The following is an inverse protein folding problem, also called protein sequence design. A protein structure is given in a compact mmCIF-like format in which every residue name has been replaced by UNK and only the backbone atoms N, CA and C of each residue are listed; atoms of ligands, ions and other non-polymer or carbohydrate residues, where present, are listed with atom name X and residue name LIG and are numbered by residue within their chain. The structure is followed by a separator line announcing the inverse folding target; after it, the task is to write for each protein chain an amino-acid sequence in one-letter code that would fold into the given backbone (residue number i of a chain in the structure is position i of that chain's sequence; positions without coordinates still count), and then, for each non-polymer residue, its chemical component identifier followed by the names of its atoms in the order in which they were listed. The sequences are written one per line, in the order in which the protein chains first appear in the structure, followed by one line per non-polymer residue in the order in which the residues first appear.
data_IF_245673697469
#
_entry.id   IF_245673697469
#
_cell.length_a   1.000
_cell.length_b   1.000
_cell.length_c   1.000
_cell.angle_alpha   90.00
_cell.angle_beta   90.00
_cell.angle_gamma   90.00
#
_symmetry.space_group_name_H-M   'P 1'
#
loop_
_entity.id
_entity.type
_entity.pdbx_description
1 polymer ?
#
# COMPACT_ATOMS: atom_id res chain seq x y z
N UNK A 1 2.34 -8.26 -23.73
CA UNK A 1 2.13 -8.70 -25.04
C UNK A 1 1.44 -10.03 -25.02
N UNK A 2 0.47 -10.21 -25.01
CA UNK A 2 0.02 -11.71 -25.18
C UNK A 2 -0.68 -12.22 -27.07
N UNK A 3 0.09 -13.27 -27.39
CA UNK A 3 -0.16 -13.43 -28.47
C UNK A 3 -1.38 -14.48 -28.52
N UNK A 4 -2.34 -14.13 -29.71
CA UNK A 4 -3.80 -15.08 -29.32
C UNK A 4 -3.77 -15.96 -31.37
N UNK A 5 -4.01 -17.02 -31.00
CA UNK A 5 -3.99 -17.76 -31.95
C UNK A 5 -5.18 -18.75 -31.98
N UNK A 6 -5.84 -18.19 -33.65
CA UNK A 6 -7.04 -19.11 -34.26
C UNK A 6 -6.54 -20.19 -35.07
N UNK A 7 -7.19 -20.86 -33.99
CA UNK A 7 -6.97 -22.54 -35.16
C UNK A 7 -8.10 -22.78 -36.15
N UNK A 8 -7.63 -22.54 -37.29
CA UNK A 8 -8.13 -22.73 -38.46
C UNK A 8 -8.74 -24.13 -38.93
N UNK A 9 -9.98 -24.79 -38.77
CA UNK A 9 -10.04 -26.31 -39.19
C UNK A 9 -10.48 -26.63 -40.15
N UNK A 10 -9.87 -27.18 -41.47
CA UNK A 10 -10.33 -27.66 -42.94
C UNK A 10 -10.45 -27.41 -43.48
N UNK A 11 -10.72 -25.72 -44.07
CA UNK A 11 -11.18 -25.54 -45.13
C UNK A 11 -10.37 -24.46 -46.06
N UNK A 12 -8.96 -24.22 -45.57
CA UNK A 12 -7.75 -23.47 -46.61
C UNK A 12 -7.24 -23.98 -47.70
N UNK A 13 -7.41 -23.63 -48.90
CA UNK A 13 -6.27 -23.86 -50.12
C UNK A 13 -5.26 -23.51 -50.08
N UNK A 14 -4.31 -24.72 -50.23
CA UNK A 14 -3.21 -24.63 -50.30
C UNK A 14 -2.80 -23.43 -51.36
N UNK A 15 -1.38 -22.25 -50.92
CA UNK A 15 -1.09 -21.26 -51.70
C UNK A 15 -2.55 -20.12 -51.77
N UNK A 16 -3.92 -20.48 -51.24
CA UNK A 16 -4.63 -19.48 -51.44
C UNK A 16 -3.78 -18.35 -49.96
N UNK A 17 -4.51 -17.65 -50.77
CA UNK A 17 -4.42 -15.71 -50.24
C UNK A 17 -5.53 -15.34 -49.21
N UNK A 18 -5.24 -15.26 -47.83
CA UNK A 18 -6.71 -14.64 -46.94
C UNK A 18 -6.08 -13.52 -46.16
N UNK A 19 -7.27 -12.77 -45.45
CA UNK A 19 -7.01 -12.48 -45.10
C UNK A 19 -7.52 -12.52 -43.39
N UNK A 20 -7.33 -12.57 -42.08
CA UNK A 20 -7.90 -12.18 -40.48
C UNK A 20 -8.37 -10.92 -40.23
N UNK A 21 -9.36 -10.35 -40.06
CA UNK A 21 -9.77 -8.90 -39.37
C UNK A 21 -10.24 -9.63 -37.91
N UNK A 22 -9.76 -8.91 -36.52
CA UNK A 22 -10.05 -9.05 -35.65
C UNK A 22 -10.71 -7.57 -34.90
N UNK A 23 -11.69 -7.89 -34.10
CA UNK A 23 -12.49 -6.81 -33.91
C UNK A 23 -12.68 -6.76 -32.46
N UNK A 24 -12.52 -5.77 -31.12
CA UNK A 24 -12.65 -6.24 -29.91
C UNK A 24 -14.07 -5.68 -29.78
N UNK A 25 -14.48 -6.24 -28.64
CA UNK A 25 -15.78 -6.05 -28.51
C UNK A 25 -16.06 -5.66 -26.70
N UNK A 26 -17.03 -4.92 -25.84
CA UNK A 26 -16.93 -5.06 -24.53
C UNK A 26 -18.04 -6.12 -24.73
N UNK A 27 -17.85 -6.90 -23.79
CA UNK A 27 -18.44 -8.28 -23.16
C UNK A 27 -19.94 -7.65 -22.37
N UNK A 28 -20.22 -6.64 -21.94
CA UNK A 28 -21.14 -6.50 -20.63
C UNK A 28 -22.48 -5.74 -21.86
N UNK A 29 -21.84 -4.46 -23.15
CA UNK A 29 -22.74 -4.18 -23.90
C UNK A 29 -22.94 -5.39 -25.26
N UNK A 30 -22.14 -5.83 -25.41
CA UNK A 30 -22.06 -5.93 -26.67
C UNK A 30 -21.34 -4.82 -28.18
N UNK A 31 -21.01 -4.10 -27.67
CA UNK A 31 -20.35 -2.86 -28.55
C UNK A 31 -19.39 -3.26 -29.14
N UNK A 32 -19.05 -2.70 -29.76
CA UNK A 32 -17.46 -2.66 -30.21
C UNK A 32 -16.80 -1.58 -29.37
N UNK A 33 -15.61 -2.12 -28.64
CA UNK A 33 -14.71 -1.19 -27.94
C UNK A 33 -14.30 -0.08 -28.68
N UNK A 34 -14.26 0.95 -28.18
CA UNK A 34 -13.83 1.97 -28.78
C UNK A 34 -12.22 3.16 -28.32
N UNK A 35 -11.65 3.62 -28.53
CA UNK A 35 -10.31 4.08 -28.39
C UNK A 35 -10.56 5.38 -29.13
N UNK A 36 -10.81 7.11 -28.88
CA UNK A 36 -10.91 7.99 -28.78
C UNK A 36 -12.23 7.89 -30.13
N UNK A 37 -12.98 7.28 -30.27
CA UNK A 37 -14.02 7.24 -30.58
C UNK A 37 -14.41 6.50 -32.03
N UNK A 38 -13.04 5.37 -31.65
CA UNK A 38 -12.39 4.41 -33.29
C UNK A 38 -12.67 2.83 -32.87
N UNK A 39 -13.41 1.98 -33.29
CA UNK A 39 -12.83 0.77 -33.16
C UNK A 39 -11.69 0.42 -32.87
N UNK A 40 -11.25 -0.67 -31.90
CA UNK A 40 -10.04 -1.14 -31.93
C UNK A 40 -9.99 -2.66 -32.81
N UNK A 41 -9.73 -3.03 -34.07
CA UNK A 41 -9.11 -3.64 -34.95
C UNK A 41 -7.74 -4.23 -35.29
N UNK A 42 -7.65 -5.05 -35.61
CA UNK A 42 -6.38 -5.87 -36.86
C UNK A 42 -6.72 -6.17 -37.80
N UNK A 43 -5.41 -6.24 -38.43
CA UNK A 43 -5.61 -7.34 -39.76
C UNK A 43 -4.52 -7.93 -40.12
N UNK A 44 -4.69 -9.17 -40.62
CA UNK A 44 -3.36 -9.90 -40.93
C UNK A 44 -3.43 -10.62 -42.37
N UNK A 45 -2.71 -10.28 -43.18
CA UNK A 45 -2.85 -11.19 -44.53
C UNK A 45 -1.79 -11.92 -44.27
N UNK A 46 -2.46 -13.24 -45.04
CA UNK A 46 -0.64 -14.59 -44.94
C UNK A 46 -1.87 -15.66 -46.09
N UNK A 47 -0.56 -16.03 -46.61
CA UNK A 47 -0.78 -17.09 -47.28
C UNK A 47 -1.07 -18.91 -46.49
N UNK A 48 -1.93 -19.37 -47.40
CA UNK A 48 -2.58 -21.10 -46.48
C UNK A 48 -1.04 -21.76 -46.54
N UNK A 49 -0.42 -22.27 -46.10
CA UNK A 49 0.43 -23.57 -46.19
C UNK A 49 0.31 -25.10 -45.93
N UNK A 50 -0.79 -25.06 -45.44
CA UNK A 50 -1.64 -25.64 -45.09
C UNK A 50 -3.14 -25.81 -45.24
N UNK A 51 -3.76 -27.14 -44.97
CA UNK A 51 -5.49 -26.94 -45.07
C UNK A 51 -5.81 -26.97 -43.64
N UNK A 52 -4.84 -26.58 -42.63
CA UNK A 52 -5.59 -26.56 -41.18
C UNK A 52 -4.01 -25.61 -40.16
N UNK A 53 -3.93 -24.70 -40.43
CA UNK A 53 -2.94 -23.76 -39.84
C UNK A 53 -3.67 -22.87 -38.39
N UNK A 54 -2.06 -22.37 -37.57
CA UNK A 54 -2.43 -21.42 -36.60
C UNK A 54 -1.93 -20.09 -37.09
N UNK A 55 -2.49 -19.03 -37.12
CA UNK A 55 -1.98 -17.82 -37.78
C UNK A 55 -2.35 -16.79 -36.57
N UNK A 56 -1.32 -15.94 -35.93
CA UNK A 56 -1.86 -14.55 -34.80
C UNK A 56 -2.25 -13.91 -35.09
N UNK A 57 -2.75 -12.59 -35.25
CA UNK A 57 -3.44 -11.44 -34.90
C UNK A 57 -2.99 -10.29 -34.48
N UNK A 58 -2.29 -9.53 -34.16
CA UNK A 58 -1.61 -8.18 -33.41
C UNK A 58 -2.88 -7.49 -32.70
N UNK A 59 -3.31 -7.66 -31.77
CA UNK A 59 -4.11 -6.41 -31.48
C UNK A 59 -3.41 -5.39 -30.32
N UNK A 60 -3.17 -3.91 -31.01
CA UNK A 60 -2.09 -2.90 -29.85
C UNK A 60 -3.81 -2.15 -29.84
N UNK A 61 -4.00 -1.70 -28.28
CA UNK A 61 -4.86 -0.63 -28.41
C UNK A 61 -4.30 0.11 -26.94
N UNK A 62 -4.92 1.47 -26.45
CA UNK A 62 -4.86 2.01 -25.31
C UNK A 62 -5.97 1.18 -24.52
N UNK A 63 -6.21 0.52 -23.19
CA UNK A 63 -6.44 0.19 -23.05
C UNK A 63 -6.64 0.78 -20.98
N UNK A 64 -6.40 1.93 -20.88
CA UNK A 64 -6.50 2.79 -19.27
C UNK A 64 -8.13 2.91 -19.39
N UNK A 65 -8.56 2.90 -20.16
CA UNK A 65 -10.83 2.58 -19.57
C UNK A 65 -11.04 1.60 -19.57
N UNK A 66 -10.67 0.73 -19.77
CA UNK A 66 -11.12 -0.97 -19.96
C UNK A 66 -10.90 -1.34 -18.49
N UNK A 67 -10.73 -0.82 -17.32
CA UNK A 67 -10.39 -1.06 -15.68
C UNK A 67 -11.76 -1.83 -15.69
N UNK A 68 -11.74 -2.99 -14.99
CA UNK A 68 -12.87 -3.51 -14.63
C UNK A 68 -13.63 -4.52 -15.80
N UNK A 69 -13.74 -4.02 -16.97
CA UNK A 69 -14.10 -4.74 -17.65
C UNK A 69 -13.53 -5.76 -18.59
N UNK A 70 -14.29 -6.92 -19.19
CA UNK A 70 -14.39 -8.03 -19.95
C UNK A 70 -14.16 -7.73 -21.55
N UNK A 71 -13.11 -7.94 -22.40
CA UNK A 71 -12.65 -7.63 -23.69
C UNK A 71 -12.83 -9.37 -24.25
N UNK A 72 -13.81 -8.78 -25.48
CA UNK A 72 -13.82 -10.01 -26.37
C UNK A 72 -13.66 -9.84 -28.27
N UNK A 73 -12.76 -10.53 -27.97
CA UNK A 73 -11.81 -10.63 -29.84
C UNK A 73 -12.96 -11.10 -30.53
N UNK A 74 -13.59 -10.86 -31.38
CA UNK A 74 -14.40 -11.21 -32.59
C UNK A 74 -13.66 -11.19 -33.69
N UNK A 75 -13.24 -12.24 -34.79
CA UNK A 75 -12.26 -12.59 -35.56
C UNK A 75 -13.33 -13.36 -36.68
N UNK A 76 -12.90 -12.82 -37.88
CA UNK A 76 -13.23 -12.89 -39.13
C UNK A 76 -12.61 -12.94 -40.37
N UNK A 77 -12.14 -14.32 -41.19
CA UNK A 77 -11.62 -14.81 -42.05
C UNK A 77 -12.43 -14.39 -43.35
N UNK A 78 -11.33 -13.80 -44.23
CA UNK A 78 -11.73 -13.82 -45.81
C UNK A 78 -10.83 -14.66 -46.43
N UNK A 79 -11.34 -14.83 -47.84
CA UNK A 79 -10.57 -15.04 -48.93
C UNK A 79 -10.28 -14.20 -49.50
N UNK A 80 -8.96 -13.80 -50.52
CA UNK A 80 -9.08 -12.64 -51.03
C UNK A 80 -8.42 -13.64 -52.81
N UNK A 81 -9.87 -12.96 -53.51
CA UNK A 81 -9.79 -13.63 -55.15
C UNK A 81 -9.79 -12.50 -56.09
N UNK A 82 -9.51 -12.30 -56.45
CA UNK A 82 -8.76 -11.19 -58.00
C UNK A 82 -9.18 -10.26 -57.35
N UNK A 83 -8.38 -9.77 -55.82
CA UNK A 83 -8.40 -8.57 -54.69
C UNK A 83 -9.44 -8.11 -53.73
N UNK A 84 -10.54 -9.39 -54.33
CA UNK A 84 -12.09 -8.83 -53.69
C UNK A 84 -11.82 -9.91 -52.33
N UNK A 85 -12.51 -9.34 -51.31
CA UNK A 85 -12.29 -10.21 -50.09
C UNK A 85 -13.79 -10.62 -49.47
N UNK A 86 -13.56 -12.05 -49.31
CA UNK A 86 -14.92 -12.86 -49.60
C UNK A 86 -15.18 -13.40 -47.90
N UNK A 87 -15.53 -12.80 -47.25
CA UNK A 87 -15.97 -14.05 -45.76
C UNK A 87 -16.71 -15.52 -45.68
N UNK A 88 -15.71 -15.93 -45.13
CA UNK A 88 -15.87 -17.26 -45.35
C UNK A 88 -15.66 -17.96 -43.95
N UNK A 89 -15.45 -17.35 -42.83
CA UNK A 89 -15.60 -17.65 -41.61
C UNK A 89 -15.88 -16.79 -40.32
N UNK A 90 -16.23 -17.02 -39.85
CA UNK A 90 -16.48 -15.85 -37.91
C UNK A 90 -16.60 -16.63 -37.36
N UNK A 91 -16.02 -16.15 -36.20
CA UNK A 91 -16.17 -16.14 -34.57
C UNK A 91 -16.07 -15.00 -33.60
N UNK A 92 -17.73 -15.07 -33.36
CA UNK A 92 -18.41 -13.79 -32.99
C UNK A 92 -19.34 -14.37 -31.61
N UNK A 93 -18.75 -15.56 -30.87
CA UNK A 93 -19.67 -15.49 -29.28
C UNK A 93 -18.48 -14.76 -28.44
N UNK A 94 -19.45 -13.56 -27.99
CA UNK A 94 -19.92 -12.86 -26.92
C UNK A 94 -19.55 -13.61 -25.63
N UNK A 95 -19.34 -14.54 -25.41
CA UNK A 95 -19.66 -15.49 -24.09
C UNK A 95 -18.07 -16.27 -24.17
N UNK A 96 -17.61 -16.50 -24.84
CA UNK A 96 -16.32 -17.61 -25.07
C UNK A 96 -15.03 -16.85 -24.26
N UNK A 97 -14.60 -17.81 -23.47
CA UNK A 97 -14.08 -17.64 -22.18
C UNK A 97 -12.87 -17.11 -22.70
N UNK A 98 -12.60 -17.86 -23.87
CA UNK A 98 -11.01 -18.31 -24.89
C UNK A 98 -10.95 -16.89 -25.19
N UNK A 99 -12.17 -16.35 -26.02
CA UNK A 99 -11.77 -15.27 -26.31
C UNK A 99 -11.79 -13.34 -25.71
N UNK A 100 -11.97 -13.90 -24.38
CA UNK A 100 -12.00 -12.76 -23.55
C UNK A 100 -10.96 -12.58 -22.75
N UNK A 101 -10.20 -11.28 -22.90
CA UNK A 101 -9.62 -10.69 -21.85
C UNK A 101 -10.27 -9.56 -20.83
N UNK A 102 -9.96 -9.73 -19.89
CA UNK A 102 -10.39 -9.22 -18.56
C UNK A 102 -9.65 -8.15 -18.00
N UNK A 103 -9.96 -6.73 -17.58
CA UNK A 103 -8.56 -5.64 -17.31
C UNK A 103 -9.66 -5.53 -15.58
N UNK A 104 -8.87 -6.15 -15.18
CA UNK A 104 -9.36 -6.67 -13.53
C UNK A 104 -8.98 -5.36 -12.88
N UNK A 105 -10.04 -4.72 -12.40
CA UNK A 105 -9.58 -3.48 -11.09
C UNK A 105 -9.00 -3.63 -10.16
N UNK A 106 -7.83 -3.15 -9.56
CA UNK A 106 -7.19 -3.35 -8.88
C UNK A 106 -7.01 -2.56 -7.79
N UNK A 107 -7.04 -2.89 -6.42
CA UNK A 107 -7.37 -1.69 -5.44
C UNK A 107 -6.23 -2.54 -4.31
N UNK A 108 -6.28 -1.30 -3.55
CA UNK A 108 -5.63 -1.43 -2.24
C UNK A 108 -6.36 -0.89 -0.76
N UNK A 109 -5.82 -1.04 0.11
CA UNK A 109 -6.45 -0.50 1.65
C UNK A 109 -5.17 -1.12 2.71
N UNK A 110 -5.08 -0.07 3.34
CA UNK A 110 -4.05 0.23 4.35
C UNK A 110 -4.37 0.31 5.98
N UNK A 111 -3.46 -0.61 6.69
CA UNK A 111 -3.67 -0.25 7.94
C UNK A 111 -2.15 -0.23 8.73
N UNK A 112 -2.01 0.84 9.53
CA UNK A 112 -0.10 1.33 9.90
C UNK A 112 -0.98 1.27 11.52
N UNK A 113 0.39 0.87 11.62
CA UNK A 113 0.75 0.60 13.55
C UNK A 113 2.01 1.02 13.73
N UNK A 114 2.37 1.14 14.87
CA UNK A 114 3.78 1.63 15.34
C UNK A 114 4.43 0.25 15.72
N UNK A 115 5.49 -0.58 15.43
CA UNK A 115 6.27 -1.62 15.31
C UNK A 115 6.45 -1.83 16.64
N UNK A 116 7.02 -1.77 17.82
CA UNK A 116 6.71 -1.62 18.77
C UNK A 116 5.60 -1.70 20.08
N UNK A 117 4.55 -0.59 20.09
CA UNK A 117 3.46 -1.25 20.50
C UNK A 117 2.30 -1.49 19.97
N UNK A 118 2.44 -2.51 18.38
CA UNK A 118 1.66 -2.86 17.97
C UNK A 118 0.13 -2.09 17.80
N UNK A 119 0.27 -0.91 17.66
CA UNK A 119 -0.88 -0.16 18.11
C UNK A 119 -0.68 0.84 17.06
N UNK A 120 -1.34 1.76 17.07
CA UNK A 120 -1.93 3.19 16.08
C UNK A 120 -1.27 4.11 17.36
N UNK A 121 -0.70 4.01 17.75
CA UNK A 121 0.25 5.00 18.99
C UNK A 121 1.17 4.34 19.26
N UNK A 122 2.23 5.16 18.44
CA UNK A 122 3.90 5.35 18.58
C UNK A 122 4.71 5.79 19.91
N UNK A 123 5.97 5.90 20.04
CA UNK A 123 6.79 6.31 20.76
C UNK A 123 7.40 7.13 20.31
N UNK A 124 7.25 8.30 20.02
CA UNK A 124 8.34 9.64 19.73
C UNK A 124 9.83 9.36 20.07
N UNK A 125 10.72 8.44 19.32
CA UNK A 125 12.24 8.04 19.62
C UNK A 125 12.95 7.83 18.36
N UNK A 126 13.95 8.45 18.42
CA UNK A 126 14.94 8.01 17.32
C UNK A 126 14.67 6.31 16.64
N UNK A 127 14.92 5.75 15.95
CA UNK A 127 14.74 5.02 15.10
C UNK A 127 13.11 4.04 15.35
N UNK A 128 12.32 4.82 15.17
CA UNK A 128 10.76 4.56 15.36
C UNK A 128 9.99 3.80 13.70
N UNK A 129 9.42 2.59 14.17
CA UNK A 129 9.31 1.98 12.82
C UNK A 129 7.89 1.87 12.86
N UNK A 130 7.25 2.59 11.10
CA UNK A 130 5.93 2.06 11.53
C UNK A 130 5.82 1.13 10.29
N UNK A 131 4.68 -0.27 10.63
CA UNK A 131 4.52 -1.31 9.69
C UNK A 131 3.00 -1.09 9.15
N UNK A 132 3.14 -0.61 7.83
CA UNK A 132 2.03 -0.30 7.18
C UNK A 132 1.58 -1.67 6.15
N UNK A 133 0.64 -2.45 6.86
CA UNK A 133 0.11 -3.48 5.64
C UNK A 133 -1.29 -3.21 4.57
N UNK A 134 -0.55 -3.32 3.52
CA UNK A 134 -1.04 -3.06 2.46
C UNK A 134 -1.76 -4.47 2.04
N UNK A 135 -3.32 -4.23 2.22
CA UNK A 135 -4.49 -5.43 1.73
C UNK A 135 -4.79 -5.18 -0.03
N UNK A 136 -4.50 -5.74 -0.92
CA UNK A 136 -4.58 -5.90 -2.14
C UNK A 136 -5.78 -6.88 -2.52
N UNK A 137 -6.27 -6.66 -3.69
CA UNK A 137 -7.14 -6.94 -5.04
C UNK A 137 -7.06 -6.70 -6.31
N UNK A 138 -7.66 -7.96 -6.68
CA UNK A 138 -8.12 -8.00 -8.22
C UNK A 138 -6.27 -7.83 -9.09
N UNK A 139 -4.94 -8.19 -7.74
CA UNK A 139 -4.00 -8.21 -8.79
C UNK A 139 -3.51 -9.80 -10.02
N UNK A 140 -2.92 -9.68 -10.86
CA UNK A 140 -2.55 -10.48 -11.49
C UNK A 140 -1.49 -11.15 -11.20
N UNK A 141 -2.05 -12.47 -10.64
CA UNK A 141 -1.27 -13.64 -10.60
C UNK A 141 0.08 -14.03 -11.05
N UNK A 142 1.47 -13.60 -10.54
CA UNK A 142 2.61 -13.88 -11.18
C UNK A 142 3.08 -12.59 -11.89
N UNK A 143 2.25 -11.62 -11.64
CA UNK A 143 3.08 -10.43 -12.21
C UNK A 143 3.99 -10.01 -11.23
N UNK A 144 4.66 -8.96 -11.10
CA UNK A 144 6.11 -7.85 -9.80
C UNK A 144 4.95 -6.80 -9.76
N UNK A 145 4.79 -6.43 -8.72
CA UNK A 145 3.78 -5.27 -8.21
C UNK A 145 4.99 -4.25 -7.30
N UNK A 146 5.07 -2.98 -7.30
CA UNK A 146 5.82 -2.41 -6.12
C UNK A 146 4.50 -1.33 -5.73
N UNK A 147 4.31 -1.22 -4.45
CA UNK A 147 4.15 -0.66 -3.43
C UNK A 147 5.24 0.55 -3.27
N UNK A 148 4.70 1.81 -2.90
CA UNK A 148 5.27 2.95 -2.70
C UNK A 148 4.91 3.87 -1.75
N UNK A 149 5.40 4.11 -0.47
CA UNK A 149 4.76 4.58 0.47
C UNK A 149 5.04 5.65 0.91
N UNK A 150 4.32 6.86 1.55
CA UNK A 150 5.24 8.04 1.63
C UNK A 150 4.24 8.72 3.60
N UNK A 151 5.21 9.17 4.20
CA UNK A 151 4.37 9.27 5.40
C UNK A 151 3.85 10.83 5.68
N UNK A 152 2.58 11.42 5.78
CA UNK A 152 2.12 12.59 5.69
C UNK A 152 1.77 13.25 7.19
N UNK A 153 2.27 14.33 7.34
CA UNK A 153 1.71 15.07 8.76
C UNK A 153 0.37 15.31 8.80
N UNK A 154 -0.58 14.58 9.52
CA UNK A 154 -1.67 14.82 9.54
C UNK A 154 -1.82 16.00 9.84
N UNK A 155 -1.61 17.19 10.64
CA UNK A 155 -2.09 18.53 10.69
C UNK A 155 -1.90 19.55 9.18
N UNK A 156 -0.92 19.25 8.79
CA UNK A 156 -0.53 19.92 7.49
C UNK A 156 -0.89 19.72 6.18
N UNK A 157 -1.29 18.05 6.36
CA UNK A 157 -1.14 17.66 4.69
C UNK A 157 -0.18 17.57 3.90
N UNK A 158 1.21 17.66 4.20
CA UNK A 158 2.40 17.62 3.96
C UNK A 158 3.11 16.78 3.88
N UNK A 159 4.35 15.85 3.19
CA UNK A 159 5.26 15.16 3.46
C UNK A 159 5.89 14.91 4.98
N UNK A 160 6.23 14.38 6.04
CA UNK A 160 7.11 14.41 6.63
C UNK A 160 8.33 14.40 6.62
N UNK A 161 8.87 15.08 6.86
CA UNK A 161 10.72 15.72 6.13
C UNK A 161 11.26 14.71 7.49
N UNK A 162 12.09 14.35 7.20
CA UNK A 162 12.98 14.35 8.49
C UNK A 162 14.78 14.70 7.98
N UNK A 163 15.66 15.53 8.20
CA UNK A 163 16.84 16.55 7.83
C UNK A 163 16.59 16.84 6.50
N UNK A 164 15.24 16.50 6.17
CA UNK A 164 15.12 18.07 5.53
C UNK A 164 14.66 16.54 3.70
N UNK A 165 14.81 15.36 4.33
CA UNK A 165 14.32 14.38 3.17
C UNK A 165 12.61 14.01 3.54
N UNK A 166 11.77 13.50 2.54
CA UNK A 166 10.58 12.60 2.84
C UNK A 166 11.13 11.53 3.24
N UNK A 167 9.98 10.96 4.32
CA UNK A 167 10.20 9.55 4.80
C UNK A 167 9.09 8.70 3.92
N UNK A 168 10.13 8.09 3.43
CA UNK A 168 9.16 6.88 2.12
C UNK A 168 9.73 5.39 1.95
N UNK A 169 9.14 4.29 2.16
CA UNK A 169 9.08 2.84 2.05
C UNK A 169 8.98 2.35 0.46
N UNK A 170 9.58 1.26 -0.01
CA UNK A 170 9.15 0.56 -0.91
C UNK A 170 9.06 -0.48 -0.75
N UNK A 171 8.12 -1.51 -1.30
CA UNK A 171 8.05 -3.05 -1.64
C UNK A 171 7.97 -3.36 -2.73
N UNK A 172 8.73 -4.64 -3.41
CA UNK A 172 8.73 -5.41 -4.37
C UNK A 172 7.83 -6.52 -4.25
N UNK A 173 7.10 -7.03 -4.87
CA UNK A 173 6.31 -8.79 -4.61
C UNK A 173 5.96 -9.15 -5.98
N UNK A 174 5.55 -10.12 -5.76
CA UNK A 174 4.67 -11.04 -6.44
C UNK A 174 4.03 -11.61 -5.97
N UNK A 175 2.37 -11.34 -6.28
CA UNK A 175 1.12 -12.24 -5.96
C UNK A 175 1.12 -13.58 -6.70
N UNK A 176 1.21 -14.60 -5.66
CA UNK A 176 0.50 -15.95 -5.91
C UNK A 176 -0.65 -15.46 -5.99
N UNK A 177 -1.45 -15.00 -5.09
CA UNK A 177 -3.23 -14.74 -5.35
C UNK A 177 -3.70 -13.47 -6.13
N UNK A 178 -4.77 -13.11 -6.58
CA UNK A 178 -5.72 -12.08 -6.71
C UNK A 178 -5.73 -11.29 -5.47
N UNK A 179 -5.62 -11.78 -4.12
CA UNK A 179 -6.10 -11.01 -3.43
C UNK A 179 -5.11 -11.49 -2.31
N UNK A 180 -4.47 -10.28 -1.05
CA UNK A 180 -3.59 -11.08 -0.10
C UNK A 180 -3.36 -10.00 0.81
N UNK A 181 -2.01 -9.52 1.34
CA UNK A 181 -1.68 -8.61 1.88
C UNK A 181 0.01 -8.86 1.50
N UNK A 182 1.04 -7.27 2.14
CA UNK A 182 2.58 -7.21 2.17
C UNK A 182 2.12 -5.86 3.05
N UNK A 183 3.32 -6.55 3.80
CA UNK A 183 4.09 -5.22 4.66
C UNK A 183 5.06 -4.31 4.01
N UNK A 184 4.84 -2.98 4.48
CA UNK A 184 5.80 -1.85 3.93
C UNK A 184 6.55 -1.50 5.79
N UNK A 185 7.26 -1.42 5.71
CA UNK A 185 7.90 -0.95 7.03
C UNK A 185 8.76 0.61 6.19
N UNK A 186 8.18 1.74 7.31
CA UNK A 186 9.20 2.89 7.75
C UNK A 186 9.82 2.99 8.58
N UNK A 187 10.71 3.30 8.77
CA UNK A 187 11.86 3.47 9.62
C UNK A 187 12.64 4.96 9.74
N UNK A 188 12.30 5.74 11.19
CA UNK A 188 12.46 7.15 10.69
C UNK A 188 12.69 7.49 12.46
N UNK A 189 13.56 8.68 12.11
CA UNK A 189 13.33 9.68 13.72
C UNK A 189 12.06 10.14 13.97
N UNK A 190 12.12 9.77 15.04
CA UNK A 190 9.94 10.35 15.25
C UNK A 190 10.27 11.65 16.57
N UNK A 191 11.47 11.78 16.87
CA UNK A 191 11.69 12.34 18.12
C UNK A 191 11.07 13.60 18.44
N UNK A 192 10.62 14.37 17.18
CA UNK A 192 10.51 15.48 16.91
C UNK A 192 8.80 15.40 17.21
N UNK A 193 8.04 14.36 17.00
CA UNK A 193 7.02 14.16 16.57
C UNK A 193 5.90 14.28 18.11
N UNK A 194 6.21 14.52 19.33
CA UNK A 194 5.14 14.17 20.38
C UNK A 194 4.17 15.53 20.33
N UNK A 195 3.05 14.94 20.51
CA UNK A 195 1.61 15.51 20.06
C UNK A 195 1.34 15.56 18.67
N UNK A 196 2.09 15.26 17.68
CA UNK A 196 1.57 14.98 16.48
C UNK A 196 1.18 13.42 15.92
N UNK A 197 0.47 13.12 14.86
CA UNK A 197 -0.08 11.88 14.22
C UNK A 197 0.62 12.52 12.34
N UNK A 198 0.80 10.93 12.13
CA UNK A 198 1.61 10.78 11.28
C UNK A 198 0.25 9.60 10.04
N UNK A 199 0.31 10.15 8.67
CA UNK A 199 -0.62 9.34 8.02
C UNK A 199 0.39 8.24 6.67
N UNK A 200 0.22 7.23 6.28
CA UNK A 200 0.59 6.94 5.64
C UNK A 200 0.17 6.71 4.38
N UNK A 201 0.51 7.22 3.62
CA UNK A 201 -0.02 7.09 2.49
C UNK A 201 0.28 5.94 1.14
N UNK A 202 -0.22 5.26 0.51
CA UNK A 202 0.56 4.44 -0.95
C UNK A 202 -0.07 4.57 -2.08
N UNK A 203 0.58 3.94 -3.15
CA UNK A 203 0.80 3.95 -4.29
C UNK A 203 1.10 2.62 -4.91
N UNK A 204 0.07 1.91 -5.84
CA UNK A 204 0.62 0.45 -6.46
C UNK A 204 0.63 0.98 -7.68
N UNK A 205 2.10 0.26 -8.28
CA UNK A 205 2.60 0.35 -9.54
C UNK A 205 3.08 -1.22 -10.24
N UNK A 206 2.57 -1.35 -11.49
CA UNK A 206 2.96 -2.72 -12.22
C UNK A 206 3.74 -1.93 -13.32
N UNK A 207 4.92 -2.50 -13.54
CA UNK A 207 5.31 -1.49 -14.55
C UNK A 207 6.01 0.00 -14.91
N UNK A 208 6.26 0.66 -13.69
CA UNK A 208 5.98 1.78 -13.77
C UNK A 208 4.77 2.70 -13.92
N UNK A 209 3.24 1.52 -14.20
CA UNK A 209 1.54 2.42 -14.03
C UNK A 209 1.57 2.19 -12.85
N UNK A 210 0.84 3.73 -11.85
CA UNK A 210 -0.04 3.44 -11.19
C UNK A 210 -1.34 2.99 -11.31
N UNK A 211 -1.68 1.67 -11.03
CA UNK A 211 -2.79 0.72 -10.82
C UNK A 211 -3.64 1.23 -9.47
N UNK A 212 -3.28 1.66 -8.44
CA UNK A 212 -4.19 1.91 -7.13
C UNK A 212 -3.22 2.91 -6.41
N UNK A 213 -4.26 3.07 -5.26
CA UNK A 213 -3.56 4.18 -4.25
C UNK A 213 -4.53 4.60 -3.04
N UNK A 214 -4.05 4.26 -1.89
CA UNK A 214 -4.78 4.99 -0.85
C UNK A 214 -4.22 5.85 -0.07
N UNK A 215 -4.99 7.05 -0.02
CA UNK A 215 -4.14 8.35 0.17
C UNK A 215 -5.22 9.44 1.25
N UNK A 216 -5.76 8.54 1.45
CA UNK A 216 -6.75 9.61 2.77
C UNK A 216 -6.13 9.86 3.59
N UNK A 217 -5.97 11.52 4.01
CA UNK A 217 -5.22 11.88 5.45
C UNK A 217 -6.34 11.91 6.33
N UNK A 218 -7.61 11.43 6.48
CA UNK A 218 -8.28 11.67 6.95
C UNK A 218 -8.90 9.84 7.98
N UNK A 219 -8.12 9.13 7.15
CA UNK A 219 -8.29 7.61 7.33
C UNK A 219 -7.60 7.53 8.69
N UNK A 220 -8.33 7.05 9.87
CA UNK A 220 -8.18 6.67 11.15
C UNK A 220 -7.33 5.24 10.86
N UNK A 221 -7.65 4.34 10.04
CA UNK A 221 -6.63 2.95 9.96
C UNK A 221 -5.33 3.31 9.17
N UNK A 222 -5.16 4.49 8.52
CA UNK A 222 -3.74 5.03 8.24
C UNK A 222 -2.63 5.76 9.15
N UNK A 223 -3.58 6.21 10.44
CA UNK A 223 -2.93 7.08 11.06
C UNK A 223 -2.31 6.20 12.48
N UNK A 224 -0.95 6.91 12.73
CA UNK A 224 -0.46 6.45 13.73
C UNK A 224 -0.18 8.19 14.48
N UNK A 225 -0.37 7.96 15.63
CA UNK A 225 -0.27 9.05 17.10
C UNK A 225 0.78 8.77 17.70
N UNK A 226 1.20 10.34 17.96
CA UNK A 226 2.77 10.27 19.05
C UNK A 226 1.93 11.26 20.17
N UNK A 227 0.81 10.93 21.20
CA UNK A 227 0.95 11.00 21.52
C UNK A 227 2.52 12.10 23.27
N UNK A 228 1.50 13.43 23.38
CA UNK A 228 2.34 14.19 24.43
C UNK A 228 1.81 13.39 25.69
N UNK A 229 3.31 13.45 26.08
CA UNK A 229 3.49 12.72 27.76
C UNK A 229 4.16 13.83 28.46
N UNK A 230 2.93 13.41 29.85
CA UNK A 230 3.07 14.83 31.05
C UNK A 230 3.13 14.25 32.18
N UNK A 231 4.01 14.60 33.08
CA UNK A 231 4.30 14.18 34.54
C UNK A 231 4.02 15.40 35.55
N UNK A 232 2.93 15.31 36.11
CA UNK A 232 3.29 15.64 37.85
C UNK A 232 3.45 15.32 39.08
N UNK A 233 4.27 15.74 39.72
CA UNK A 233 4.16 15.25 40.88
C UNK A 233 4.04 15.61 42.02
N UNK A 234 3.79 15.29 43.49
CA UNK A 234 3.73 15.87 44.41
C UNK A 234 4.55 14.73 45.92
N UNK A 235 5.15 15.57 46.33
CA UNK A 235 6.67 15.09 47.33
C UNK A 235 5.44 15.37 49.28
N UNK A 236 5.51 14.08 49.86
CA UNK A 236 5.18 14.65 51.24
C UNK A 236 6.20 13.60 51.98
N UNK A 237 6.51 13.77 53.27
CA UNK A 237 7.26 12.91 54.30
C UNK A 237 6.01 12.05 54.74
N UNK A 238 7.11 10.85 54.84
CA UNK A 238 5.61 9.68 55.00
C UNK A 238 5.09 9.43 56.42
N UNK A 239 5.76 9.84 57.48
CA UNK A 239 5.56 10.20 59.04
C UNK A 239 4.38 10.71 59.39
N UNK A 240 4.42 12.35 58.55
CA UNK A 240 4.24 13.69 59.00
C UNK A 240 2.34 13.45 58.30
N UNK A 241 2.86 13.07 57.06
CA UNK A 241 1.92 13.17 55.77
C UNK A 241 1.96 14.69 55.18
N UNK A 242 2.52 15.09 55.60
CA UNK A 242 2.92 16.58 55.53
C UNK A 242 3.94 16.88 54.23
N UNK A 243 4.34 18.50 53.14
CA UNK A 243 5.40 18.95 53.06
C UNK A 243 6.66 18.62 53.69
N UNK A 244 6.26 19.47 55.43
CA UNK A 244 7.28 19.06 56.49
C UNK A 244 7.70 18.01 57.21
N UNK A 245 9.02 17.69 56.81
CA UNK A 245 9.75 16.82 57.60
C UNK A 245 10.25 16.93 58.88
N UNK A 246 10.94 15.82 59.47
CA UNK A 246 11.24 15.32 60.88
C UNK A 246 12.84 15.25 60.71
N UNK A 247 13.94 16.54 60.96
CA UNK A 247 15.09 15.85 60.80
C UNK A 247 15.31 14.63 61.46
N UNK A 248 15.62 13.10 61.37
CA UNK A 248 15.44 11.86 61.95
C UNK A 248 16.73 11.29 61.07
N UNK A 249 17.27 10.26 61.56
CA UNK A 249 18.09 9.16 60.50
C UNK A 249 16.58 8.31 60.25
N UNK A 250 17.01 7.62 58.77
CA UNK A 250 15.99 6.85 57.89
C UNK A 250 14.60 7.58 57.43
N UNK A 251 14.42 9.01 57.02
CA UNK A 251 13.40 9.68 56.95
C UNK A 251 12.69 9.29 55.33
N UNK A 252 11.78 8.78 55.20
CA UNK A 252 10.90 8.37 53.62
C UNK A 252 10.32 9.37 53.31
N UNK A 253 10.37 10.08 52.10
CA UNK A 253 9.54 10.67 51.82
C UNK A 253 8.93 10.12 50.13
N UNK A 254 7.70 9.97 50.23
CA UNK A 254 6.67 9.58 49.12
C UNK A 254 6.32 10.72 48.21
N UNK A 255 7.00 10.44 47.19
CA UNK A 255 6.58 11.25 45.68
C UNK A 255 5.28 10.33 44.99
N UNK A 256 4.43 11.34 45.16
CA UNK A 256 3.61 10.84 44.06
C UNK A 256 3.15 11.31 42.83
N UNK A 257 2.83 10.58 41.80
CA UNK A 257 3.34 10.97 40.27
C UNK A 257 2.12 11.04 39.20
N UNK A 258 1.64 11.86 38.83
CA UNK A 258 0.50 11.39 37.95
C UNK A 258 0.85 11.91 36.65
N UNK A 259 0.42 11.30 36.14
CA UNK A 259 0.65 11.09 34.56
C UNK A 259 -0.52 11.39 33.25
N UNK A 260 0.05 11.47 32.29
CA UNK A 260 -1.09 11.50 31.34
C UNK A 260 -0.56 11.37 29.84
N UNK A 261 -1.12 10.54 28.65
CA UNK A 261 -0.80 10.54 27.53
C UNK A 261 -0.24 9.38 27.67
N UNK A 262 0.18 8.19 28.71
CA UNK A 262 1.07 7.32 27.99
C UNK A 262 -0.01 6.07 27.10
N UNK A 263 0.64 5.26 26.64
CA UNK A 263 0.25 4.21 25.50
C UNK A 263 -0.15 2.98 26.66
N UNK A 264 -1.46 2.76 26.70
CA UNK A 264 -1.62 1.83 27.51
C UNK A 264 -1.09 0.39 27.69
N UNK A 265 -0.89 -0.50 28.26
CA UNK A 265 0.41 -1.60 27.87
C UNK A 265 1.10 -1.52 27.83
N UNK A 266 2.08 -0.72 27.43
CA UNK A 266 3.29 0.19 27.55
C UNK A 266 4.32 -0.09 28.77
N UNK A 267 5.70 -0.72 29.48
CA UNK A 267 6.08 -0.50 30.50
C UNK A 267 6.87 1.03 30.55
N UNK A 268 6.57 1.78 31.67
CA UNK A 268 7.42 3.14 31.71
C UNK A 268 8.13 2.98 33.42
N UNK A 269 8.83 3.60 33.63
CA UNK A 269 10.17 3.61 34.21
C UNK A 269 10.08 5.05 35.05
N UNK A 270 9.26 5.55 36.50
CA UNK A 270 9.67 6.49 36.45
C UNK A 270 11.27 6.80 37.45
N UNK A 271 11.92 7.50 37.36
CA UNK A 271 13.08 7.71 38.16
C UNK A 271 13.04 9.28 39.26
N UNK A 272 13.63 9.24 40.40
CA UNK A 272 13.80 10.05 40.86
C UNK A 272 14.87 10.38 41.53
N UNK A 273 14.93 11.66 41.81
CA UNK A 273 15.94 11.72 42.74
C UNK A 273 15.59 13.48 43.98
N UNK A 274 16.37 13.33 45.12
CA UNK A 274 16.60 14.27 45.66
C UNK A 274 16.98 15.23 45.69
N UNK A 275 17.02 16.56 45.06
CA UNK A 275 17.34 18.03 45.22
C UNK A 275 17.40 18.99 46.53
N UNK A 276 18.54 19.60 46.52
CA UNK A 276 18.70 20.61 47.64
C UNK A 276 18.47 21.46 46.96
N UNK A 277 17.20 22.39 47.62
CA UNK A 277 16.94 23.47 46.46
C UNK A 277 17.51 24.37 46.53
N UNK A 278 18.29 25.05 47.89
CA UNK A 278 19.43 25.68 47.65
C UNK A 278 20.50 25.89 47.05
N UNK A 279 21.15 24.61 47.06
CA UNK A 279 22.20 24.42 45.95
C UNK A 279 21.70 24.15 44.28
N UNK A 280 20.65 23.61 44.21
CA UNK A 280 19.88 23.02 43.01
C UNK A 280 20.77 21.39 42.36
N UNK A 281 21.80 21.14 44.03
CA UNK A 281 22.68 19.87 43.81
C UNK A 281 22.16 18.63 44.07
N UNK A 282 22.01 17.32 43.20
CA UNK A 282 21.62 16.07 44.53
C UNK A 282 21.75 16.33 45.60
N UNK A 283 20.56 15.80 47.00
CA UNK A 283 21.57 15.29 47.96
C UNK A 283 22.04 13.87 48.14
N UNK A 284 23.19 14.00 48.86
CA UNK A 284 24.52 13.09 48.82
C UNK A 284 24.11 12.54 50.45
N UNK A 285 23.96 10.92 50.42
CA UNK A 285 24.10 10.37 51.60
C UNK A 285 25.25 9.24 51.72
N UNK A 286 26.61 9.56 52.35
CA UNK A 286 27.68 8.71 52.37
C UNK A 286 27.93 8.66 51.30
N UNK A 287 28.09 10.31 50.46
CA UNK A 287 28.65 10.44 49.11
C UNK A 287 28.05 9.56 47.88
N UNK A 288 26.77 9.39 48.12
CA UNK A 288 25.60 8.59 47.27
C UNK A 288 24.71 9.89 47.26
N UNK A 289 24.00 9.46 45.58
CA UNK A 289 22.81 9.96 45.48
C UNK A 289 21.58 9.69 46.20
N UNK A 290 20.54 10.44 46.72
CA UNK A 290 19.61 9.74 46.95
C UNK A 290 18.58 9.39 45.90
N UNK A 291 18.47 8.30 45.42
CA UNK A 291 17.34 8.59 44.30
C UNK A 291 16.34 7.21 44.26
N UNK A 292 15.26 6.92 43.94
CA UNK A 292 14.00 6.07 43.46
C UNK A 292 13.53 5.74 42.67
N UNK A 293 13.08 4.41 41.57
CA UNK A 293 12.88 4.20 40.72
C UNK A 293 11.53 3.44 40.88
N UNK A 294 10.65 3.34 40.17
CA UNK A 294 9.22 2.53 40.02
C UNK A 294 9.03 2.30 38.56
N UNK A 295 9.21 0.79 38.08
CA UNK A 295 8.27 0.30 37.10
C UNK A 295 7.33 0.10 37.15
N UNK A 296 5.99 0.21 35.91
CA UNK A 296 4.18 0.08 36.05
C UNK A 296 4.14 -0.05 34.62
#
# INVERSE_FOLDING_TARGET
RRQRQMCIRDSLYKSGQYKLKALLKDQETGDSYLVNGKEVTAEKNFSATASAMNVDVLITADLSNAVGKKLVVYEYLYQIVDGKEFLISSHEDIHDEKQTITIPKQEIRTTAKDKNTQKSEGIAKKDATIIDTVNYSGLIVGQEYTVKGVLMLKGTNEPLLVNGKKVTAEKTFVPEKSSGSVDVEFTFDASALQGEAVVVFEHLYVQDVEVAAHTDIEDQGQTVDYPEHEIKTTAKDKDTQKAEGIAKKNVTIIDTVNYSGLIVGQEYTVKGVLILKGTKEPLLVNGKEVTAEKTF
#
